data_IF_136738857775
#
_entry.id   IF_136738857775
#
_cell.length_a   1.000
_cell.length_b   1.000
_cell.length_c   1.000
_cell.angle_alpha   90.00
_cell.angle_beta   90.00
_cell.angle_gamma   90.00
#
_symmetry.space_group_name_H-M   'P 1'
#
loop_
_entity.id
_entity.type
_entity.pdbx_description
1 polymer ?
#
# COMPACT_ATOMS: atom_id res chain seq x y z
N UNK A 1 13.91 63.17 -36.83
CA UNK A 1 15.03 63.45 -35.98
C UNK A 1 14.22 63.64 -34.31
N UNK A 2 14.09 62.13 -33.38
CA UNK A 2 13.24 62.67 -32.27
C UNK A 2 14.16 63.30 -30.98
N UNK A 3 14.09 64.27 -30.51
CA UNK A 3 14.61 64.93 -29.85
C UNK A 3 15.14 64.11 -28.27
N UNK A 4 16.86 64.14 -28.32
CA UNK A 4 17.42 62.84 -27.48
C UNK A 4 17.12 62.89 -25.94
N UNK A 5 15.95 63.80 -25.48
CA UNK A 5 15.14 64.30 -24.17
C UNK A 5 14.38 63.26 -23.76
N UNK A 6 13.86 62.39 -24.75
CA UNK A 6 12.87 61.39 -24.69
C UNK A 6 13.20 60.13 -24.96
N UNK A 7 14.69 60.14 -24.52
CA UNK A 7 15.01 58.38 -24.54
C UNK A 7 16.07 58.49 -23.04
N UNK A 8 15.96 59.61 -22.46
CA UNK A 8 16.30 59.90 -20.88
C UNK A 8 15.34 59.52 -19.78
N UNK A 9 13.99 60.05 -20.22
CA UNK A 9 12.74 59.82 -19.40
C UNK A 9 12.68 57.99 -19.34
N UNK A 10 12.13 57.73 -20.14
CA UNK A 10 11.76 55.87 -20.39
C UNK A 10 12.99 55.33 -19.77
N UNK A 11 14.40 55.35 -19.65
CA UNK A 11 15.51 54.64 -19.15
C UNK A 11 15.24 55.06 -17.40
N UNK A 12 15.05 55.77 -16.89
CA UNK A 12 14.82 56.26 -15.36
C UNK A 12 13.49 54.58 -14.54
N UNK A 13 12.65 54.98 -15.41
CA UNK A 13 11.32 54.59 -14.98
C UNK A 13 11.48 52.94 -14.56
N UNK A 14 12.26 52.33 -15.62
CA UNK A 14 12.72 50.51 -16.06
C UNK A 14 13.65 50.45 -14.92
N UNK A 15 14.46 51.68 -14.43
CA UNK A 15 15.51 50.91 -13.66
C UNK A 15 15.27 50.92 -12.28
N UNK A 16 13.94 51.40 -11.86
CA UNK A 16 12.92 51.92 -10.35
C UNK A 16 12.56 50.81 -10.09
N UNK A 17 12.00 49.90 -10.83
CA UNK A 17 11.22 48.54 -11.10
C UNK A 17 11.86 47.60 -10.26
N UNK A 18 13.31 47.12 -10.29
CA UNK A 18 13.87 46.09 -10.07
C UNK A 18 14.72 46.51 -8.88
N UNK A 19 14.33 47.54 -8.07
CA UNK A 19 15.16 47.32 -6.19
C UNK A 19 13.95 47.34 -5.21
N UNK A 20 12.82 47.36 -5.56
CA UNK A 20 11.60 47.12 -4.05
C UNK A 20 11.76 45.53 -4.37
N UNK A 21 11.93 44.60 -5.00
CA UNK A 21 11.66 43.11 -4.78
C UNK A 21 12.60 42.22 -4.02
N UNK A 22 13.70 43.09 -3.48
CA UNK A 22 14.64 41.96 -2.69
C UNK A 22 14.85 42.73 -1.18
N UNK A 23 14.15 43.42 -0.71
CA UNK A 23 14.02 44.05 0.90
C UNK A 23 12.76 43.52 1.51
N UNK A 24 11.35 42.95 0.89
CA UNK A 24 10.14 42.10 1.47
C UNK A 24 10.88 40.59 2.33
N UNK A 25 12.11 40.51 2.94
CA UNK A 25 12.05 39.40 3.10
C UNK A 25 12.44 39.38 4.87
N UNK A 26 12.26 40.49 5.76
CA UNK A 26 12.15 40.39 6.88
C UNK A 26 10.99 41.34 7.18
N UNK A 27 10.33 40.77 8.72
CA UNK A 27 9.65 41.49 9.79
C UNK A 27 8.57 42.26 9.26
N UNK A 28 6.90 42.41 8.38
CA UNK A 28 5.36 42.46 9.55
C UNK A 28 4.44 41.87 9.52
N UNK A 29 3.98 41.08 10.79
CA UNK A 29 2.59 40.57 10.17
C UNK A 29 1.73 42.00 9.73
N UNK A 30 1.11 41.42 7.95
CA UNK A 30 -0.04 41.99 7.48
C UNK A 30 -0.43 40.32 6.58
N UNK A 31 -1.66 39.86 7.78
CA UNK A 31 -2.10 38.59 6.99
C UNK A 31 -3.17 39.73 6.13
N UNK A 32 -3.23 39.34 4.98
CA UNK A 32 -3.77 39.01 4.22
C UNK A 32 -4.47 37.67 3.41
N UNK A 33 -5.78 37.94 3.64
CA UNK A 33 -6.41 36.34 4.29
C UNK A 33 -6.82 35.45 3.07
N UNK A 34 -6.36 35.77 1.40
CA UNK A 34 -6.98 35.89 0.84
C UNK A 34 -6.80 34.85 -0.53
N UNK A 35 -5.57 34.47 -0.40
CA UNK A 35 -5.19 33.06 -0.57
C UNK A 35 -5.41 31.63 -0.19
N UNK A 36 -6.58 31.60 -0.18
CA UNK A 36 -6.86 30.18 0.76
C UNK A 36 -6.61 29.23 -0.14
N UNK A 37 -4.65 28.28 -0.27
CA UNK A 37 -4.60 27.41 -0.63
C UNK A 37 -5.50 26.36 -0.87
N UNK A 38 -5.03 25.20 -2.04
CA UNK A 38 -6.29 24.13 -2.04
C UNK A 38 -4.91 23.27 -2.05
N UNK A 39 -5.72 21.99 -1.55
CA UNK A 39 -5.02 20.38 -1.24
C UNK A 39 -5.78 19.84 -2.61
N UNK A 40 -4.78 19.45 -3.24
CA UNK A 40 -4.87 17.94 -4.22
C UNK A 40 -4.58 16.74 -3.77
N UNK A 41 -5.31 16.24 -3.35
CA UNK A 41 -4.08 14.23 -3.35
C UNK A 41 -4.90 13.38 -4.10
N UNK A 42 -3.94 12.94 -5.00
CA UNK A 42 -4.24 11.85 -5.40
C UNK A 42 -4.10 10.30 -5.07
N UNK A 43 -4.99 9.93 -4.55
CA UNK A 43 -4.92 8.45 -3.74
C UNK A 43 -4.70 7.12 -4.50
N UNK A 44 -3.93 6.10 -4.03
CA UNK A 44 -3.47 4.95 -4.53
C UNK A 44 -4.73 4.03 -4.01
N UNK A 45 -5.28 3.74 -2.92
CA UNK A 45 -6.29 3.07 -2.61
C UNK A 45 -7.86 3.14 -2.89
N UNK A 46 -8.38 2.51 -4.11
CA UNK A 46 -9.52 2.78 -4.41
C UNK A 46 -10.71 2.02 -3.39
N UNK A 47 -9.89 1.35 -2.29
CA UNK A 47 -11.46 0.85 -1.42
C UNK A 47 -11.14 2.24 0.21
N UNK A 48 -10.46 2.61 -0.58
CA UNK A 48 -10.49 3.84 0.98
C UNK A 48 -11.19 4.99 -0.21
N UNK A 49 -11.59 5.47 -1.14
CA UNK A 49 -12.01 6.58 -2.13
C UNK A 49 -13.00 7.16 -1.21
N UNK A 50 -13.91 6.60 -0.96
CA UNK A 50 -15.44 7.47 -0.28
C UNK A 50 -14.82 8.14 1.42
N UNK A 51 -14.28 7.27 1.88
CA UNK A 51 -13.71 7.79 3.27
C UNK A 51 -13.15 9.05 2.81
N UNK A 52 -11.90 9.04 1.89
CA UNK A 52 -10.99 10.11 1.77
C UNK A 52 -11.86 11.24 0.98
N UNK A 53 -12.88 11.24 0.44
CA UNK A 53 -13.83 12.20 0.19
C UNK A 53 -14.49 12.24 0.95
N UNK A 54 -15.08 11.75 2.26
CA UNK A 54 -16.00 12.42 2.90
C UNK A 54 -14.47 13.37 4.49
N UNK A 55 -13.22 12.42 4.34
CA UNK A 55 -12.32 13.66 5.15
C UNK A 55 -12.10 14.65 4.16
N UNK A 56 -12.08 15.01 2.68
CA UNK A 56 -12.09 16.27 2.07
C UNK A 56 -13.39 17.17 2.11
N UNK A 57 -14.39 16.66 2.56
CA UNK A 57 -15.66 17.48 2.76
C UNK A 57 -15.57 17.91 4.02
N UNK A 58 -15.22 17.07 5.55
CA UNK A 58 -15.17 17.69 6.36
C UNK A 58 -14.07 18.41 6.82
N UNK A 59 -12.85 18.41 6.30
CA UNK A 59 -11.74 19.33 6.52
C UNK A 59 -12.38 20.64 5.78
N UNK A 60 -12.85 20.85 4.50
CA UNK A 60 -12.80 21.62 3.89
C UNK A 60 -14.08 22.32 4.57
N UNK A 61 -15.41 21.88 5.08
CA UNK A 61 -16.06 22.45 6.18
C UNK A 61 -16.07 23.16 7.05
N UNK A 62 -15.01 22.54 7.70
CA UNK A 62 -13.72 23.68 9.14
C UNK A 62 -13.01 24.52 8.79
N UNK A 63 -12.04 24.36 8.16
CA UNK A 63 -10.81 25.66 7.52
C UNK A 63 -11.68 26.04 6.15
N UNK A 64 -12.44 26.01 5.53
CA UNK A 64 -12.45 26.24 4.61
C UNK A 64 -11.80 26.65 3.13
N UNK A 65 -10.62 25.27 2.99
CA UNK A 65 -9.72 25.19 2.38
C UNK A 65 -9.96 24.21 1.63
N UNK A 66 -9.85 24.14 0.15
CA UNK A 66 -10.99 23.17 -1.10
C UNK A 66 -10.03 21.75 -0.74
N UNK A 67 -10.61 20.78 -0.41
CA UNK A 67 -9.66 19.64 -1.04
C UNK A 67 -10.38 18.66 -1.85
N UNK A 68 -9.49 18.68 -3.12
CA UNK A 68 -9.41 17.63 -4.56
C UNK A 68 -9.44 16.28 -4.08
N UNK A 69 -9.78 15.14 -4.28
CA UNK A 69 -9.15 13.91 -3.78
C UNK A 69 -9.48 13.28 -5.13
N UNK A 70 -8.23 12.51 -6.06
CA UNK A 70 -8.31 12.23 -7.07
C UNK A 70 -8.03 10.27 -7.03
N UNK A 71 -8.69 9.43 -7.42
CA UNK A 71 -8.18 7.96 -6.94
C UNK A 71 -8.11 7.45 -8.10
N UNK A 72 -6.64 6.68 -8.48
CA UNK A 72 -6.71 6.01 -9.43
C UNK A 72 -7.16 4.75 -9.81
N UNK A 73 -7.25 3.80 -10.96
CA UNK A 73 -7.77 2.80 -10.58
C UNK A 73 -7.08 1.60 -10.43
N UNK A 74 -7.74 0.67 -9.97
CA UNK A 74 -6.62 -0.66 -9.44
C UNK A 74 -5.94 -1.07 -10.80
N UNK A 75 -4.30 -1.21 -10.24
CA UNK A 75 -3.32 -1.45 -11.39
C UNK A 75 -2.83 0.26 -12.20
N UNK A 76 -3.36 1.03 -11.94
CA UNK A 76 -3.13 2.54 -12.94
C UNK A 76 -2.12 3.54 -12.22
N UNK A 77 -1.98 3.44 -11.02
CA UNK A 77 -1.53 4.57 -10.11
C UNK A 77 -0.52 5.57 -10.53
N UNK A 78 0.47 4.30 -11.12
CA UNK A 78 2.01 5.43 -11.48
C UNK A 78 1.26 5.61 -13.40
N UNK A 79 0.51 5.35 -13.71
CA UNK A 79 0.69 5.88 -14.89
C UNK A 79 -0.70 7.48 -14.55
N UNK A 80 -1.12 7.38 -13.82
CA UNK A 80 -2.11 8.28 -13.23
C UNK A 80 -0.88 9.43 -12.59
N UNK A 81 -0.36 9.03 -11.87
CA UNK A 81 0.86 10.04 -10.90
C UNK A 81 1.54 10.94 -12.20
N UNK A 82 2.33 10.11 -13.42
CA UNK A 82 2.90 11.02 -14.35
C UNK A 82 2.06 11.68 -15.02
N UNK A 83 0.92 11.25 -15.19
CA UNK A 83 -0.09 11.93 -16.12
C UNK A 83 -0.42 13.60 -15.39
N UNK A 84 -1.09 13.39 -13.71
CA UNK A 84 -1.23 14.26 -13.41
C UNK A 84 0.24 15.04 -12.30
N UNK A 85 0.93 14.87 -12.34
CA UNK A 85 2.60 15.35 -12.27
C UNK A 85 2.91 16.17 -13.30
N UNK A 86 2.43 15.90 -15.01
CA UNK A 86 3.17 16.62 -15.82
C UNK A 86 2.05 17.66 -16.38
N UNK A 87 1.06 17.86 -15.18
CA UNK A 87 0.26 19.35 -15.46
C UNK A 87 1.15 20.54 -14.66
N UNK A 88 2.18 20.15 -14.38
CA UNK A 88 2.67 21.54 -13.79
C UNK A 88 2.08 21.62 -12.34
N UNK A 89 1.67 23.27 -12.57
CA UNK A 89 0.97 23.82 -11.41
C UNK A 89 -0.50 22.95 -10.77
N UNK A 90 -0.99 22.59 -11.54
CA UNK A 90 -2.09 21.16 -11.30
C UNK A 90 -1.60 20.64 -10.74
N UNK A 91 -0.53 19.77 -10.67
CA UNK A 91 -0.27 18.82 -10.07
C UNK A 91 -0.37 18.35 -8.96
N UNK A 92 -0.75 17.40 -8.41
CA UNK A 92 -1.28 17.01 -6.68
C UNK A 92 -0.13 17.50 -5.80
N UNK A 93 -1.14 18.00 -4.68
CA UNK A 93 -0.02 18.83 -3.48
C UNK A 93 0.10 17.40 -2.30
N UNK A 94 -0.27 16.27 -2.52
CA UNK A 94 -0.14 15.02 -1.96
C UNK A 94 -0.58 13.93 -2.70
N UNK A 95 0.27 13.02 -2.99
CA UNK A 95 0.64 11.63 -3.63
C UNK A 95 1.21 10.99 -2.76
N UNK A 96 1.44 9.19 -3.36
CA UNK A 96 1.57 8.28 -2.67
C UNK A 96 2.85 7.76 -3.56
N UNK A 97 4.13 7.25 -2.73
CA UNK A 97 5.29 6.80 -3.10
C UNK A 97 5.52 5.58 -3.29
N UNK A 98 5.62 4.79 -4.19
CA UNK A 98 5.52 3.02 -3.70
C UNK A 98 6.94 2.86 -3.52
N UNK A 99 7.34 2.96 -1.85
CA UNK A 99 8.80 2.60 -1.41
C UNK A 99 9.94 3.62 -1.88
N UNK A 100 11.03 2.72 -1.52
CA UNK A 100 11.90 3.58 -2.51
C UNK A 100 12.05 3.46 -3.86
N UNK A 101 11.95 2.38 -4.65
CA UNK A 101 11.22 2.02 -6.03
C UNK A 101 10.39 3.20 -6.49
N UNK A 102 9.35 3.51 -6.15
CA UNK A 102 8.39 5.18 -6.24
C UNK A 102 9.21 6.33 -5.84
N UNK A 103 10.08 6.53 -4.87
CA UNK A 103 10.97 7.47 -4.52
C UNK A 103 12.11 7.83 -5.67
N UNK A 104 12.76 6.39 -5.90
CA UNK A 104 13.78 6.60 -7.09
C UNK A 104 13.56 7.50 -8.36
N UNK A 105 12.08 7.69 -8.40
CA UNK A 105 11.73 7.70 -9.90
C UNK A 105 10.81 9.19 -9.63
N UNK A 106 10.49 9.70 -8.56
CA UNK A 106 10.01 10.80 -8.10
C UNK A 106 10.37 11.56 -7.44
N UNK A 107 11.92 11.21 -6.91
CA UNK A 107 12.05 12.21 -5.45
C UNK A 107 12.69 13.56 -5.78
N UNK A 108 12.32 14.13 -7.10
CA UNK A 108 12.43 15.58 -7.30
C UNK A 108 11.43 16.08 -7.35
N UNK A 109 10.12 15.47 -6.82
CA UNK A 109 8.87 16.39 -6.90
C UNK A 109 8.42 15.62 -4.89
N UNK A 110 8.97 15.76 -4.41
CA UNK A 110 8.83 15.18 -2.93
C UNK A 110 10.09 16.52 -2.30
N UNK A 111 8.62 16.87 -1.02
CA UNK A 111 9.70 17.84 -0.09
C UNK A 111 9.85 17.02 1.26
N UNK A 112 11.16 17.97 2.00
CA UNK A 112 11.53 17.29 3.36
C UNK A 112 10.39 17.80 4.23
N UNK A 113 9.83 16.50 5.05
CA UNK A 113 8.78 16.56 5.73
C UNK A 113 9.52 16.16 7.22
N UNK A 114 10.63 16.48 7.27
CA UNK A 114 11.39 16.10 8.99
C UNK A 114 10.85 17.50 9.74
N UNK A 115 10.44 18.77 9.32
CA UNK A 115 10.26 19.69 10.33
C UNK A 115 8.83 19.74 10.29
N UNK A 116 7.90 19.02 9.85
CA UNK A 116 6.50 19.25 9.31
C UNK A 116 5.40 18.30 10.67
N UNK A 117 4.46 19.01 11.00
CA UNK A 117 3.63 18.52 11.90
C UNK A 117 2.85 16.88 11.69
N UNK A 118 2.99 16.86 10.34
CA UNK A 118 2.86 15.44 9.96
C UNK A 118 3.32 14.60 10.35
N UNK A 119 4.91 14.30 10.10
CA UNK A 119 5.92 13.93 10.72
C UNK A 119 6.01 13.81 12.43
N UNK A 120 5.77 15.33 13.08
CA UNK A 120 5.81 14.83 14.39
C UNK A 120 4.86 13.78 15.22
N UNK A 121 3.77 13.93 14.53
CA UNK A 121 2.13 12.77 14.46
C UNK A 121 2.77 11.56 13.99
N UNK A 122 3.98 10.78 13.77
CA UNK A 122 4.22 9.55 13.75
C UNK A 122 4.48 8.91 14.65
N UNK A 123 3.65 7.90 15.05
CA UNK A 123 4.10 7.64 16.61
C UNK A 123 5.52 6.67 16.07
N UNK A 124 5.63 5.62 15.21
CA UNK A 124 6.49 5.08 14.69
C UNK A 124 8.06 6.31 13.87
N UNK A 125 8.54 6.47 14.03
CA UNK A 125 9.53 7.51 13.28
C UNK A 125 10.57 6.28 11.91
N UNK A 126 10.74 5.15 12.99
CA UNK A 126 11.81 4.34 12.02
C UNK A 126 10.84 3.91 10.63
N UNK A 127 9.31 4.29 9.87
CA UNK A 127 8.89 3.44 9.57
C UNK A 127 9.05 4.50 8.25
N UNK A 128 9.51 6.08 8.55
CA UNK A 128 9.51 7.21 7.59
C UNK A 128 10.34 6.32 6.64
N UNK A 129 9.93 6.90 5.13
CA UNK A 129 10.96 6.72 3.99
C UNK A 129 11.91 8.21 4.37
N UNK A 130 13.45 7.65 4.42
CA UNK A 130 14.67 8.66 4.61
C UNK A 130 15.58 8.74 3.53
N UNK A 131 16.06 10.27 3.20
CA UNK A 131 16.77 10.48 2.10
C UNK A 131 18.35 10.96 2.95
N UNK A 132 19.06 10.54 3.44
CA UNK A 132 20.31 10.85 4.40
C UNK A 132 19.48 11.66 5.70
N UNK A 133 19.74 12.90 5.93
CA UNK A 133 19.01 13.74 6.85
C UNK A 133 17.85 13.96 7.02
N UNK A 134 16.69 13.61 5.16
CA UNK A 134 15.27 14.10 4.55
C UNK A 134 14.52 13.10 4.87
N UNK A 135 13.26 13.59 5.91
CA UNK A 135 11.77 12.69 5.13
C UNK A 135 11.05 12.87 4.32
N UNK A 136 11.37 12.04 3.13
CA UNK A 136 10.94 12.08 2.13
C UNK A 136 9.48 11.37 1.53
N UNK A 137 9.34 10.88 2.72
CA UNK A 137 7.56 10.00 2.91
C UNK A 137 7.49 9.59 4.00
N UNK A 138 6.23 10.04 4.31
CA UNK A 138 5.50 9.76 5.77
C UNK A 138 4.69 8.44 5.33
N UNK A 139 4.40 7.23 6.22
CA UNK A 139 3.18 6.26 6.05
C UNK A 139 2.25 6.85 6.78
N UNK A 140 1.14 6.77 6.57
CA UNK A 140 -0.39 6.75 7.17
C UNK A 140 -0.67 5.97 7.22
N UNK A 141 -0.55 4.34 6.84
CA UNK A 141 -1.18 3.39 7.00
C UNK A 141 0.10 1.88 6.69
N UNK A 142 -0.23 1.50 8.05
CA UNK A 142 0.60 0.20 8.33
C UNK A 142 -0.37 -1.14 7.72
N UNK A 143 -0.02 -1.90 7.01
CA UNK A 143 -0.90 -3.44 5.99
C UNK A 143 -0.14 -3.98 6.54
N UNK A 144 -0.19 -5.67 7.10
CA UNK A 144 -0.03 -6.65 7.29
C UNK A 144 -0.45 -7.25 6.35
N UNK A 145 0.22 -8.75 6.01
CA UNK A 145 -0.18 -9.53 5.40
C UNK A 145 0.42 -11.47 5.89
N UNK A 146 -0.48 -12.10 5.66
CA UNK A 146 -0.24 -13.64 6.51
C UNK A 146 -1.20 -14.41 5.73
N UNK A 147 -1.50 -15.26 6.79
CA UNK A 147 -2.50 -16.41 6.75
C UNK A 147 -3.94 -15.77 7.58
N UNK A 148 -4.42 -15.34 6.70
CA UNK A 148 -6.10 -15.53 7.57
C UNK A 148 -7.22 -16.45 7.68
N UNK A 149 -7.35 -16.71 8.87
CA UNK A 149 -8.30 -18.13 9.47
C UNK A 149 -9.30 -17.60 9.73
N UNK A 150 -10.37 -18.95 9.07
CA UNK A 150 -11.84 -18.63 9.39
C UNK A 150 -11.66 -19.60 10.95
N UNK A 151 -11.84 -19.08 12.12
CA UNK A 151 -11.79 -19.56 13.61
C UNK A 151 -12.83 -21.09 13.80
N UNK A 152 -14.35 -21.12 12.67
CA UNK A 152 -15.13 -21.57 13.47
C UNK A 152 -14.40 -23.15 12.50
N UNK A 153 -14.31 -22.92 11.17
CA UNK A 153 -13.74 -24.28 10.78
C UNK A 153 -12.13 -24.78 11.08
N UNK A 154 -11.34 -23.87 11.75
CA UNK A 154 -10.16 -24.05 11.89
C UNK A 154 -10.55 -25.16 13.89
N UNK A 155 -11.62 -24.50 14.48
CA UNK A 155 -12.07 -24.97 15.57
C UNK A 155 -12.94 -26.25 14.97
N UNK A 156 -13.63 -26.74 13.75
CA UNK A 156 -13.64 -27.92 13.62
C UNK A 156 -13.02 -28.99 13.61
N UNK A 157 -11.66 -28.26 12.80
CA UNK A 157 -10.82 -29.44 12.48
C UNK A 157 -9.86 -29.75 14.09
N UNK A 158 -9.65 -28.91 14.48
CA UNK A 158 -8.92 -29.03 15.91
C UNK A 158 -9.92 -30.03 16.83
N UNK A 159 -11.04 -30.07 16.75
CA UNK A 159 -11.94 -30.89 17.26
C UNK A 159 -11.80 -32.36 17.03
N UNK A 160 -11.38 -32.77 15.70
CA UNK A 160 -10.97 -33.75 15.43
C UNK A 160 -9.96 -34.83 16.14
N UNK A 161 -10.56 -35.75 16.49
CA UNK A 161 -9.50 -36.99 17.32
C UNK A 161 -8.14 -37.05 16.90
N UNK A 162 -7.53 -37.07 15.70
CA UNK A 162 -6.16 -37.27 15.06
C UNK A 162 -5.72 -35.81 14.54
N UNK A 163 -6.40 -34.39 15.13
CA UNK A 163 -5.68 -33.33 14.32
C UNK A 163 -4.59 -33.39 14.85
N UNK A 164 -3.60 -32.41 13.90
CA UNK A 164 -2.32 -32.19 14.30
C UNK A 164 -1.82 -31.37 15.17
N UNK A 165 -2.54 -30.14 15.64
CA UNK A 165 -2.95 -29.65 16.29
C UNK A 165 -4.09 -29.26 17.62
N UNK A 166 -4.21 -29.02 18.21
CA UNK A 166 -5.27 -28.76 19.14
C UNK A 166 -5.79 -26.97 19.24
N UNK A 167 -4.95 -25.77 18.78
CA UNK A 167 -5.46 -24.68 18.58
C UNK A 167 -4.44 -24.09 17.54
N UNK A 168 -4.61 -22.50 17.08
CA UNK A 168 -4.02 -21.94 16.32
C UNK A 168 -3.01 -21.40 16.21
N UNK A 169 -2.50 -21.66 17.94
CA UNK A 169 -0.76 -20.58 17.92
C UNK A 169 -0.08 -22.24 18.13
N UNK A 170 -0.73 -23.74 18.24
CA UNK A 170 0.24 -24.40 17.85
C UNK A 170 1.09 -24.50 16.51
N UNK A 171 0.18 -23.78 15.37
CA UNK A 171 0.79 -23.10 13.77
C UNK A 171 1.69 -22.29 13.89
N UNK A 172 3.13 -22.68 14.64
CA UNK A 172 4.33 -21.53 14.78
C UNK A 172 5.22 -21.77 13.46
N UNK A 173 5.12 -22.72 12.62
CA UNK A 173 6.10 -23.15 11.80
C UNK A 173 5.42 -23.64 10.68
N UNK A 174 6.57 -23.80 9.47
CA UNK A 174 5.83 -24.57 8.18
C UNK A 174 5.44 -26.01 8.60
N UNK A 175 6.28 -26.86 9.44
CA UNK A 175 6.17 -28.25 8.96
C UNK A 175 4.52 -28.40 9.80
N UNK A 176 4.31 -27.77 11.30
CA UNK A 176 3.30 -27.50 11.10
C UNK A 176 2.29 -27.15 10.49
N UNK A 177 2.14 -26.10 10.14
CA UNK A 177 1.12 -25.31 8.42
C UNK A 177 1.24 -26.83 7.88
N UNK A 178 2.13 -27.55 7.59
CA UNK A 178 2.01 -28.16 6.50
C UNK A 178 1.49 -29.84 6.65
N UNK A 179 1.44 -29.70 7.95
CA UNK A 179 0.64 -31.14 8.42
C UNK A 179 -0.75 -30.54 8.84
N UNK A 180 -1.14 -29.74 9.10
CA UNK A 180 -2.60 -29.27 9.40
C UNK A 180 -3.37 -29.18 7.93
N UNK A 181 -2.46 -28.79 7.02
CA UNK A 181 -2.95 -28.19 5.67
C UNK A 181 -3.36 -29.72 4.84
N UNK A 182 -1.90 -30.59 4.96
CA UNK A 182 -2.52 -31.79 4.56
C UNK A 182 -3.34 -33.04 4.73
N UNK A 183 -3.41 -32.48 6.41
CA UNK A 183 -4.61 -33.18 7.06
C UNK A 183 -6.58 -32.49 7.13
N UNK A 184 -6.34 -31.67 6.82
CA UNK A 184 -7.64 -30.63 6.22
C UNK A 184 -7.93 -31.05 4.87
N UNK A 185 -6.85 -30.96 3.97
CA UNK A 185 -7.41 -31.61 2.65
C UNK A 185 -7.52 -33.15 2.66
N UNK A 186 -7.17 -34.08 3.76
CA UNK A 186 -7.22 -35.69 4.00
C UNK A 186 -9.07 -35.78 4.35
N UNK A 187 -9.54 -34.67 4.72
CA UNK A 187 -10.81 -34.38 5.90
C UNK A 187 -11.38 -33.46 5.30
N UNK A 188 -11.63 -32.78 3.78
CA UNK A 188 -12.70 -31.78 3.39
C UNK A 188 -13.21 -32.80 3.65
N UNK A 189 -14.16 -33.56 3.02
CA UNK A 189 -15.93 -34.05 3.72
C UNK A 189 -16.09 -33.92 4.70
N UNK A 190 -15.13 -34.30 5.66
CA UNK A 190 -15.80 -33.90 7.67
C UNK A 190 -15.78 -32.90 7.84
N UNK A 191 -14.96 -32.08 6.95
CA UNK A 191 -14.90 -30.76 7.60
C UNK A 191 -15.77 -30.02 6.77
N UNK A 192 -16.96 -30.05 5.56
CA UNK A 192 -17.16 -29.43 4.92
C UNK A 192 -16.60 -28.09 3.83
N UNK A 193 -15.00 -28.72 3.55
CA UNK A 193 -14.79 -27.41 2.98
C UNK A 193 -13.72 -27.78 1.93
N UNK A 194 -13.01 -27.16 0.67
CA UNK A 194 -13.17 -27.78 -0.85
C UNK A 194 -11.18 -27.52 -0.26
N UNK A 195 -10.93 -27.42 0.13
CA UNK A 195 -9.44 -27.25 0.28
C UNK A 195 -9.13 -26.19 1.95
N UNK A 196 -7.67 -27.05 2.00
CA UNK A 196 -6.78 -25.93 3.07
C UNK A 196 -7.07 -24.92 2.96
N UNK A 197 -6.67 -24.28 1.65
CA UNK A 197 -6.37 -22.50 1.29
C UNK A 197 -7.51 -22.32 0.51
N UNK A 198 -7.87 -20.78 0.28
CA UNK A 198 -8.28 -20.37 -0.76
C UNK A 198 -7.11 -20.69 -1.86
N UNK A 199 -7.62 -20.59 -3.44
CA UNK A 199 -7.62 -20.61 -4.87
C UNK A 199 -5.74 -19.46 -4.75
N UNK A 200 -4.77 -20.07 -5.09
CA UNK A 200 -3.77 -19.26 -5.65
C UNK A 200 -4.11 -18.82 -7.03
N UNK A 201 -4.42 -18.05 -7.01
CA UNK A 201 -5.23 -17.21 -8.41
C UNK A 201 -3.78 -16.77 -9.03
N UNK A 202 -3.56 -16.78 -10.05
CA UNK A 202 -2.30 -16.11 -10.89
C UNK A 202 -3.22 -15.25 -12.24
N UNK A 203 -4.45 -15.26 -12.26
CA UNK A 203 -5.05 -13.85 -12.77
C UNK A 203 -4.26 -12.27 -11.77
N UNK A 204 -4.26 -11.50 -12.79
CA UNK A 204 -3.82 -10.28 -12.44
C UNK A 204 -4.40 -9.29 -10.97
N UNK A 205 -5.73 -9.77 -10.88
CA UNK A 205 -6.30 -9.29 -9.45
C UNK A 205 -6.21 -10.06 -8.51
N UNK A 206 -4.96 -11.21 -8.22
CA UNK A 206 -4.89 -11.91 -7.57
C UNK A 206 -3.10 -12.61 -7.82
N UNK A 207 -2.16 -12.69 -8.33
CA UNK A 207 -0.86 -12.98 -8.68
C UNK A 207 -0.07 -12.25 -7.75
N UNK A 208 -0.39 -10.83 -7.39
CA UNK A 208 0.72 -9.74 -6.58
C UNK A 208 0.59 -10.29 -4.99
N UNK A 209 -0.44 -11.04 -4.46
CA UNK A 209 -0.43 -12.15 -3.70
C UNK A 209 1.11 -13.13 -3.08
N UNK A 210 1.15 -13.89 -4.19
CA UNK A 210 2.20 -14.76 -4.68
C UNK A 210 3.62 -14.35 -5.08
N UNK A 211 3.54 -13.38 -6.27
CA UNK A 211 4.61 -13.66 -7.01
C UNK A 211 5.44 -11.58 -6.32
N UNK A 212 4.68 -10.79 -5.68
CA UNK A 212 4.68 -9.87 -4.63
C UNK A 212 4.89 -10.34 -3.25
N UNK A 213 3.91 -10.13 -2.49
CA UNK A 213 4.27 -10.55 -0.92
C UNK A 213 4.77 -11.46 -0.55
N UNK A 214 4.69 -12.65 -1.06
CA UNK A 214 4.75 -14.11 -0.56
C UNK A 214 6.75 -14.12 -1.05
N UNK A 215 6.76 -13.34 -2.48
CA UNK A 215 8.10 -13.39 -2.88
C UNK A 215 9.10 -12.31 -2.20
N UNK A 216 8.23 -11.52 -1.26
CA UNK A 216 9.09 -9.89 -0.86
C UNK A 216 9.89 -11.16 0.48
N UNK A 217 9.65 -11.88 1.04
CA UNK A 217 9.95 -12.38 2.14
C UNK A 217 11.53 -12.78 2.41
N UNK A 218 11.45 -13.74 1.01
CA UNK A 218 12.92 -14.28 0.94
C UNK A 218 14.02 -13.68 0.64
N UNK A 219 13.81 -12.46 -0.21
CA UNK A 219 14.30 -11.40 -0.94
C UNK A 219 14.90 -10.48 0.18
N UNK A 220 13.63 -10.36 1.07
CA UNK A 220 13.65 -9.52 1.96
C UNK A 220 15.64 -9.87 3.01
N UNK A 221 15.02 -11.20 3.81
CA UNK A 221 16.15 -11.61 4.77
C UNK A 221 17.35 -11.83 4.01
N UNK A 222 17.46 -12.08 2.47
CA UNK A 222 18.72 -12.40 1.96
C UNK A 222 19.57 -10.48 1.80
N UNK A 223 18.57 -9.51 1.09
CA UNK A 223 19.16 -8.41 1.10
C UNK A 223 19.71 -7.47 2.52
N UNK A 224 19.14 -8.07 3.72
CA UNK A 224 19.37 -7.72 4.71
C UNK A 224 20.50 -8.23 5.25
N UNK A 225 21.04 -9.85 4.78
CA UNK A 225 21.58 -10.52 5.22
C UNK A 225 23.07 -10.17 4.04
N UNK A 226 22.72 -9.72 3.30
CA UNK A 226 23.95 -9.30 2.30
C UNK A 226 24.09 -7.93 2.37
N UNK A 227 23.93 -7.35 2.94
CA UNK A 227 23.43 -5.64 2.96
C UNK A 227 22.87 -4.67 1.43
N UNK A 228 22.24 -5.20 0.99
CA UNK A 228 21.55 -4.97 -0.45
C UNK A 228 21.22 -3.50 -0.34
N UNK A 229 21.85 -2.56 -0.62
CA UNK A 229 20.91 -1.34 -0.76
C UNK A 229 20.76 -0.57 -2.01
N UNK A 230 20.88 -1.38 -3.36
CA UNK A 230 20.37 -1.21 -4.47
C UNK A 230 19.86 -2.70 -5.34
N UNK A 231 19.26 -2.35 -6.18
CA UNK A 231 18.91 -3.29 -6.87
C UNK A 231 19.59 -4.15 -7.54
N UNK A 232 19.89 -5.48 -7.07
CA UNK A 232 20.86 -6.34 -7.67
C UNK A 232 20.59 -7.06 -9.13
N UNK A 233 21.57 -7.52 -9.87
CA UNK A 233 21.65 -7.44 -11.35
C UNK A 233 20.94 -9.00 -11.31
N UNK A 234 21.33 -10.21 -10.01
CA UNK A 234 21.11 -11.41 -9.68
C UNK A 234 20.68 -11.59 -7.98
N UNK A 235 19.83 -12.20 -7.87
CA UNK A 235 19.43 -12.87 -6.68
C UNK A 235 20.58 -14.04 -6.27
N UNK A 236 20.75 -13.99 -5.07
CA UNK A 236 21.57 -15.66 -5.01
C UNK A 236 20.74 -16.57 -4.07
N UNK A 237 19.60 -16.37 -3.73
CA UNK A 237 18.21 -17.33 -3.85
C UNK A 237 18.08 -18.26 -2.39
N UNK A 238 19.50 -17.64 -1.50
CA UNK A 238 19.49 -18.33 -0.12
C UNK A 238 17.57 -18.76 0.83
N UNK A 239 16.85 -17.53 0.41
CA UNK A 239 15.52 -18.29 0.59
C UNK A 239 14.67 -19.33 -0.24
N UNK A 240 14.62 -19.18 -1.53
CA UNK A 240 13.86 -19.31 -2.89
C UNK A 240 13.43 -20.94 -2.09
N UNK A 241 14.09 -21.67 -1.84
CA UNK A 241 13.17 -22.91 -1.06
C UNK A 241 12.78 -23.17 0.03
N UNK A 242 12.41 -22.18 0.62
CA UNK A 242 11.56 -21.96 1.53
C UNK A 242 10.55 -21.37 1.37
N UNK A 243 10.38 -20.27 0.40
CA UNK A 243 9.37 -19.54 -0.61
C UNK A 243 8.63 -20.68 -1.95
N UNK A 244 9.72 -21.75 -2.17
CA UNK A 244 9.22 -22.74 -2.90
C UNK A 244 8.16 -23.65 -2.25
N UNK A 245 8.43 -24.21 -1.29
CA UNK A 245 7.80 -25.09 -0.12
C UNK A 245 6.60 -24.35 0.44
N UNK A 246 6.60 -23.26 0.62
CA UNK A 246 5.00 -22.51 0.78
C UNK A 246 4.67 -22.30 -0.13
N UNK A 247 4.47 -21.79 -1.17
CA UNK A 247 3.79 -22.07 -2.64
C UNK A 247 3.38 -23.43 -3.22
N UNK A 248 4.61 -24.23 -2.78
CA UNK A 248 3.87 -25.67 -3.50
C UNK A 248 2.90 -25.79 -2.57
N UNK A 249 2.95 -25.60 -1.28
CA UNK A 249 2.17 -25.97 -0.19
C UNK A 249 0.08 -25.61 -0.93
N UNK A 250 0.13 -24.30 -0.74
CA UNK A 250 -0.53 -23.18 -1.05
C UNK A 250 -1.21 -23.78 -2.53
N UNK A 251 -1.06 -24.34 -3.18
CA UNK A 251 -1.65 -25.06 -4.80
C UNK A 251 -1.96 -26.39 -4.71
N UNK A 252 -0.97 -27.21 -3.61
CA UNK A 252 -1.37 -28.54 -3.31
C UNK A 252 -2.35 -28.88 -2.82
N UNK A 253 -2.55 -28.04 -1.63
CA UNK A 253 -3.81 -27.84 -0.61
C UNK A 253 -4.78 -26.68 -0.46
N UNK A 254 -5.10 -26.69 -1.87
CA UNK A 254 -6.10 -25.54 -2.27
C UNK A 254 -7.34 -25.97 -2.08
N UNK A 255 -8.70 -25.18 -2.30
CA UNK A 255 -10.14 -25.47 -3.34
C UNK A 255 -9.73 -25.54 -4.71
N UNK A 256 -8.58 -25.38 -5.19
CA UNK A 256 -8.66 -25.26 -6.73
C UNK A 256 -7.57 -26.01 -7.37
N UNK A 257 -7.32 -27.26 -8.15
CA UNK A 257 -5.76 -27.85 -8.39
C UNK A 257 -5.43 -26.90 -8.99
N UNK A 258 -3.71 -27.13 -9.12
CA UNK A 258 -2.85 -27.00 -9.52
C UNK A 258 -3.10 -26.09 -10.97
N UNK A 259 -3.34 -26.92 -11.90
CA UNK A 259 -3.64 -27.02 -13.15
C UNK A 259 -4.77 -25.49 -13.30
N UNK A 260 -5.49 -24.95 -12.33
CA UNK A 260 -6.61 -24.63 -13.01
C UNK A 260 -6.11 -22.76 -12.05
N UNK A 261 -5.03 -22.86 -11.66
CA UNK A 261 -4.69 -21.90 -10.98
C UNK A 261 -4.79 -20.24 -11.75
N UNK A 262 -4.70 -20.58 -13.11
CA UNK A 262 -3.99 -19.20 -14.00
C UNK A 262 -5.04 -19.13 -14.16
N UNK A 263 -6.85 -18.93 -13.97
CA UNK A 263 -7.76 -18.08 -14.40
C UNK A 263 -8.41 -18.02 -13.10
N UNK A 264 -8.15 -18.09 -11.94
CA UNK A 264 -8.22 -17.74 -10.78
C UNK A 264 -8.03 -16.76 -10.38
N UNK A 265 -9.16 -15.80 -9.91
CA UNK A 265 -9.44 -13.99 -9.66
C UNK A 265 -9.16 -13.94 -8.11
N UNK A 266 -8.60 -12.50 -7.48
CA UNK A 266 -9.02 -12.24 -6.14
C UNK A 266 -10.27 -12.43 -5.76
N UNK A 267 -11.29 -12.23 -6.53
CA UNK A 267 -12.98 -12.49 -6.29
C UNK A 267 -13.20 -13.72 -5.75
N UNK A 268 -12.63 -14.66 -6.77
CA UNK A 268 -12.80 -16.41 -6.17
C UNK A 268 -12.01 -16.51 -4.74
N UNK A 269 -10.59 -15.92 -4.62
CA UNK A 269 -10.40 -16.79 -3.71
C UNK A 269 -10.81 -16.06 -2.26
N UNK A 270 -11.73 -14.76 -2.23
CA UNK A 270 -12.63 -13.75 -1.62
C UNK A 270 -13.73 -14.59 -1.33
N UNK A 271 -14.73 -15.18 -2.30
CA UNK A 271 -15.34 -15.92 -2.44
C UNK A 271 -15.65 -17.47 -1.66
N UNK A 272 -14.57 -17.71 -2.03
CA UNK A 272 -14.03 -19.11 -1.19
C UNK A 272 -13.82 -19.39 0.20
N UNK A 273 -13.06 -18.21 0.31
CA UNK A 273 -12.81 -17.86 2.24
C UNK A 273 -14.13 -17.58 2.80
N UNK A 274 -15.17 -16.46 2.47
CA UNK A 274 -16.27 -16.11 3.05
C UNK A 274 -17.53 -16.98 3.31
N UNK A 275 -17.35 -17.88 2.04
CA UNK A 275 -18.43 -19.07 1.83
C UNK A 275 -18.43 -19.97 2.92
N UNK A 276 -17.08 -20.09 3.21
CA UNK A 276 -16.54 -21.25 4.20
C UNK A 276 -15.72 -22.30 3.52
N UNK A 277 -15.66 -22.75 2.34
CA UNK A 277 -14.81 -23.09 1.35
C UNK A 277 -13.10 -23.57 1.24
N UNK A 278 -12.83 -22.77 2.46
CA UNK A 278 -11.36 -22.76 3.04
C UNK A 278 -10.95 -22.24 4.62
N UNK A 279 -9.97 -22.99 4.91
CA UNK A 279 -10.03 -22.78 6.27
C UNK A 279 -8.97 -21.26 6.42
N UNK A 280 -7.79 -21.19 5.29
CA UNK A 280 -7.16 -20.13 5.42
C UNK A 280 -7.19 -19.44 3.65
N UNK A 281 -6.61 -18.16 4.13
CA UNK A 281 -6.99 -17.57 2.52
C UNK A 281 -5.46 -16.61 2.89
N UNK A 282 -4.17 -16.67 1.98
CA UNK A 282 -3.55 -16.00 2.13
C UNK A 282 -3.67 -14.66 1.45
N UNK A 283 -3.47 -13.46 2.64
CA UNK A 283 -4.23 -12.24 2.11
C UNK A 283 -3.33 -11.21 2.68
N UNK A 284 -3.77 -10.13 2.96
CA UNK A 284 -3.92 -8.93 3.89
C UNK A 284 -4.69 -8.30 4.86
N UNK A 285 -4.44 -7.36 5.56
CA UNK A 285 -5.51 -6.25 6.27
C UNK A 285 -6.44 -5.48 5.71
N UNK A 286 -6.07 -5.60 4.12
CA UNK A 286 -7.12 -4.58 3.13
C UNK A 286 -8.17 -5.43 2.32
N UNK A 287 -8.10 -7.48 3.06
CA UNK A 287 -8.89 -8.13 2.67
C UNK A 287 -10.56 -7.69 3.16
N UNK A 288 -10.49 -7.21 4.83
CA UNK A 288 -11.11 -7.53 5.68
C UNK A 288 -12.71 -5.81 4.88
N UNK A 289 -12.39 -5.21 4.04
CA UNK A 289 -13.29 -4.58 3.42
C UNK A 289 -14.26 -5.48 2.57
N UNK A 290 -14.21 -6.28 2.27
CA UNK A 290 -14.47 -7.26 0.57
C UNK A 290 -14.94 -8.52 2.05
N UNK A 291 -14.15 -9.15 2.88
CA UNK A 291 -14.63 -9.95 3.80
C UNK A 291 -15.82 -9.58 4.97
N UNK A 292 -15.96 -8.38 4.62
CA UNK A 292 -17.34 -7.66 5.77
C UNK A 292 -18.31 -7.49 5.01
N UNK A 293 -18.18 -7.15 3.38
CA UNK A 293 -19.12 -7.12 2.58
C UNK A 293 -19.79 -8.42 2.39
N UNK A 294 -19.17 -9.45 2.14
CA UNK A 294 -19.10 -10.90 2.24
C UNK A 294 -19.90 -11.24 3.76
N UNK A 295 -20.42 -10.05 4.69
CA UNK A 295 -21.12 -10.92 5.93
C UNK A 295 -20.35 -11.59 7.10
N UNK A 296 -19.03 -11.83 6.58
CA UNK A 296 -17.92 -12.18 7.85
C UNK A 296 -17.75 -10.95 9.07
N UNK A 297 -17.33 -11.42 10.27
CA UNK A 297 -17.53 -10.53 11.22
C UNK A 297 -15.98 -10.52 12.04
N UNK A 298 -15.58 -9.87 12.53
CA UNK A 298 -13.72 -9.51 12.83
C UNK A 298 -13.86 -10.87 14.44
N UNK A 299 -14.32 -11.17 14.76
CA UNK A 299 -15.08 -12.47 15.71
C UNK A 299 -14.50 -13.29 15.07
N UNK A 300 -15.03 -13.74 13.75
CA UNK A 300 -14.86 -14.92 12.93
C UNK A 300 -13.29 -15.47 12.71
N UNK A 301 -12.99 -14.00 12.28
CA UNK A 301 -11.19 -14.11 12.20
C UNK A 301 -10.32 -14.23 12.91
N UNK A 302 -9.10 -14.55 12.47
CA UNK A 302 -7.85 -14.55 13.54
C UNK A 302 -6.24 -14.65 12.10
#
# INVERSE_FOLDING_TARGET
MMNRTIKSTIALVACSAMAFGALAACGSSSSDSSAKGKVYFLNFKPEAADQWKEVAKEYTKKTGVEVKVQTAASGTYEQSLKSEISKGDEAPTLFQINGPVGYASWKDYTADLKDTELYNQLQNKDIALKDGDKVVGIPYAMETYGLIYNKALLKKYTGLKDAKVKSAEEINSFDKLKAVADDIQKHKSDLGVDGAFTSAGFDSSSDWRFKTHLANLPLYYEFKEDHVTKQPAKVKGTFLDGYKKIFDLYINDSTTPATKIGSKTGEDANAEFSQGKAVFYQNGTWAWGDLSKAGMKAEDLG
#
